data_IF_038697498194
#
_entry.id   IF_038697498194
#
_cell.length_a   1.000
_cell.length_b   1.000
_cell.length_c   1.000
_cell.angle_alpha   90.00
_cell.angle_beta   90.00
_cell.angle_gamma   90.00
#
_symmetry.space_group_name_H-M   'P 1'
#
loop_
_entity.id
_entity.type
_entity.pdbx_description
1 polymer ?
#
# COMPACT_ATOMS: atom_id res chain seq x y z
N UNK A 1 -13.06 24.63 -44.69
CA UNK A 1 -12.41 25.19 -43.73
C UNK A 1 -12.69 25.03 -42.46
N UNK A 2 -12.56 24.18 -41.94
CA UNK A 2 -13.75 24.02 -40.52
C UNK A 2 -12.82 23.52 -39.89
N UNK A 3 -12.72 24.10 -38.68
CA UNK A 3 -11.86 24.06 -37.64
C UNK A 3 -13.01 23.20 -36.70
N UNK A 4 -12.44 21.62 -36.26
CA UNK A 4 -12.85 20.65 -35.47
C UNK A 4 -12.76 20.81 -34.08
N UNK A 5 -13.73 21.20 -33.56
CA UNK A 5 -13.84 20.85 -32.07
C UNK A 5 -12.71 20.28 -31.26
N UNK A 6 -11.96 21.32 -30.62
CA UNK A 6 -11.75 20.82 -29.07
C UNK A 6 -12.49 20.92 -28.10
N UNK A 7 -12.59 19.45 -27.97
CA UNK A 7 -13.44 19.42 -26.52
C UNK A 7 -12.25 19.43 -25.16
N UNK A 8 -12.17 20.72 -24.46
CA UNK A 8 -11.55 20.88 -23.42
C UNK A 8 -12.51 20.38 -22.36
N UNK A 9 -12.09 19.24 -21.70
CA UNK A 9 -12.67 18.22 -20.49
C UNK A 9 -12.55 19.30 -19.23
N UNK A 10 -12.94 20.31 -18.91
CA UNK A 10 -12.67 20.70 -17.65
C UNK A 10 -13.26 20.14 -16.78
N UNK A 11 -12.23 19.31 -16.28
CA UNK A 11 -12.33 18.57 -14.89
C UNK A 11 -11.82 19.46 -14.28
N UNK A 12 -13.43 20.14 -13.42
CA UNK A 12 -13.21 20.95 -12.07
C UNK A 12 -12.60 19.92 -10.90
N UNK A 13 -11.77 19.76 -11.04
CA UNK A 13 -11.55 18.70 -9.82
C UNK A 13 -11.12 20.10 -8.89
N UNK A 14 -12.13 19.96 -7.93
CA UNK A 14 -12.78 20.63 -6.70
C UNK A 14 -11.38 20.16 -5.56
N UNK A 15 -10.75 21.05 -5.49
CA UNK A 15 -9.33 21.06 -4.67
C UNK A 15 -9.77 20.94 -3.06
N UNK A 16 -10.67 19.81 -3.02
CA UNK A 16 -10.24 19.04 -1.69
C UNK A 16 -8.94 18.66 -1.23
N UNK A 17 -8.21 19.44 -0.54
CA UNK A 17 -6.53 19.11 -0.26
C UNK A 17 -7.06 18.00 0.48
N UNK A 18 -6.69 16.69 0.03
CA UNK A 18 -6.77 15.48 0.54
C UNK A 18 -5.23 15.20 0.53
N UNK A 19 -4.77 14.55 1.59
CA UNK A 19 -3.38 14.15 2.06
C UNK A 19 -3.19 12.39 1.10
N UNK A 20 -2.11 12.41 0.51
CA UNK A 20 -1.36 11.46 -0.29
C UNK A 20 -0.53 10.88 0.41
N UNK A 21 -0.01 11.55 1.70
CA UNK A 21 1.61 11.23 2.22
C UNK A 21 1.27 11.23 3.44
N UNK A 22 2.60 10.47 4.34
CA UNK A 22 2.30 10.00 5.85
C UNK A 22 3.74 10.97 6.16
N UNK A 23 3.48 10.90 7.67
CA UNK A 23 5.14 11.02 8.42
C UNK A 23 4.66 10.02 9.54
N UNK A 24 5.67 8.82 8.90
CA UNK A 24 6.21 7.69 10.06
C UNK A 24 7.24 8.16 10.85
N UNK A 25 7.43 9.20 10.73
CA UNK A 25 8.75 9.91 11.50
C UNK A 25 8.74 10.70 13.01
N UNK A 26 7.61 11.59 12.89
CA UNK A 26 7.63 12.85 13.91
C UNK A 26 6.98 12.00 15.08
N UNK A 27 5.72 11.00 14.86
CA UNK A 27 5.13 10.53 16.00
C UNK A 27 5.26 9.18 16.03
N UNK A 28 6.87 8.78 15.21
CA UNK A 28 6.82 7.72 15.60
C UNK A 28 7.22 6.81 17.11
N UNK A 29 8.00 7.34 17.76
CA UNK A 29 8.09 6.99 19.06
C UNK A 29 7.04 6.77 19.61
N UNK A 30 5.54 7.58 19.71
CA UNK A 30 4.34 7.60 19.97
C UNK A 30 3.80 6.30 19.69
N UNK A 31 3.75 6.30 18.40
CA UNK A 31 3.25 5.22 17.53
C UNK A 31 3.49 3.67 18.12
N UNK A 32 5.18 3.87 18.33
CA UNK A 32 6.04 2.53 18.96
C UNK A 32 5.98 2.32 20.14
N UNK A 33 5.32 3.50 21.10
CA UNK A 33 5.39 3.26 22.56
C UNK A 33 3.94 2.89 23.27
N UNK A 34 2.89 2.89 22.16
CA UNK A 34 1.40 2.75 22.46
C UNK A 34 1.85 0.98 23.48
N UNK A 35 0.43 0.80 24.27
CA UNK A 35 0.27 -0.71 24.99
C UNK A 35 0.07 -1.50 23.80
N UNK A 36 0.81 -2.63 24.84
CA UNK A 36 0.56 -3.84 23.69
C UNK A 36 -0.83 -3.71 22.98
N UNK A 37 -1.65 -3.64 24.36
CA UNK A 37 -3.18 -3.68 24.06
C UNK A 37 -3.68 -3.16 22.95
N UNK A 38 -2.95 -2.07 23.17
CA UNK A 38 -3.64 -1.09 21.70
C UNK A 38 -3.18 -1.32 20.49
N UNK A 39 -1.65 -1.98 20.75
CA UNK A 39 -0.97 -2.80 19.17
C UNK A 39 -2.03 -3.64 18.61
N UNK A 40 -2.70 -4.03 19.86
CA UNK A 40 -3.39 -5.69 19.23
C UNK A 40 -5.04 -5.39 18.82
N UNK A 41 -5.28 -4.25 19.45
CA UNK A 41 -6.38 -3.50 19.54
C UNK A 41 -6.48 -3.10 17.98
N UNK A 42 -5.31 -2.48 17.40
CA UNK A 42 -5.76 -1.52 16.34
C UNK A 42 -5.71 -2.88 15.26
N UNK A 43 -4.92 -3.60 15.37
CA UNK A 43 -4.64 -4.96 14.38
C UNK A 43 -6.35 -5.78 14.20
N UNK A 44 -6.77 -6.11 15.59
CA UNK A 44 -8.10 -6.44 15.61
C UNK A 44 -9.34 -5.80 14.73
N UNK A 45 -9.28 -4.51 15.17
CA UNK A 45 -9.93 -3.62 14.77
C UNK A 45 -10.59 -3.24 13.47
N UNK A 46 -9.29 -3.43 12.86
CA UNK A 46 -8.91 -3.19 11.45
C UNK A 46 -9.24 -4.80 11.03
N UNK A 47 -8.80 -5.78 11.14
CA UNK A 47 -9.36 -6.79 10.45
C UNK A 47 -10.72 -7.45 10.73
N UNK A 48 -11.60 -6.78 11.85
CA UNK A 48 -13.26 -6.84 12.00
C UNK A 48 -13.61 -6.30 11.42
N UNK A 49 -13.52 -4.65 10.79
CA UNK A 49 -13.89 -4.11 10.20
C UNK A 49 -13.50 -4.67 9.01
N UNK A 50 -12.70 -4.90 8.15
CA UNK A 50 -11.88 -5.43 6.70
C UNK A 50 -13.08 -6.89 6.75
N UNK A 51 -12.91 -7.69 7.51
CA UNK A 51 -13.95 -8.79 7.08
C UNK A 51 -15.64 -8.44 7.21
N UNK A 52 -16.03 -7.43 8.31
CA UNK A 52 -17.43 -7.32 8.17
C UNK A 52 -17.96 -6.69 6.80
N UNK A 53 -17.12 -5.92 6.14
CA UNK A 53 -17.24 -5.41 4.07
C UNK A 53 -17.07 -6.38 3.45
N UNK A 54 -16.23 -7.49 3.74
CA UNK A 54 -15.95 -8.58 2.84
C UNK A 54 -16.52 -9.68 2.61
N UNK A 55 -17.43 -10.24 4.24
CA UNK A 55 -18.17 -10.86 4.58
C UNK A 55 -19.96 -10.45 3.55
N UNK A 56 -19.56 -8.91 3.72
CA UNK A 56 -21.13 -8.64 3.65
C UNK A 56 -20.85 -8.26 1.52
N UNK A 57 -19.82 -8.09 1.26
CA UNK A 57 -19.89 -8.24 -0.39
C UNK A 57 -20.17 -9.60 -0.18
N UNK A 58 -19.48 -10.58 0.04
CA UNK A 58 -19.73 -12.29 -0.56
C UNK A 58 -21.54 -12.44 -0.50
N UNK A 59 -22.28 -11.85 1.21
CA UNK A 59 -23.51 -12.46 1.15
C UNK A 59 -24.23 -11.63 0.34
N UNK A 60 -24.17 -10.56 -0.20
CA UNK A 60 -24.71 -10.01 -1.42
C UNK A 60 -24.85 -9.98 -2.80
N UNK A 61 -23.88 -10.74 -2.84
CA UNK A 61 -23.24 -10.91 -4.39
C UNK A 61 -24.10 -12.39 -4.62
N UNK A 62 -23.68 -13.88 -3.24
CA UNK A 62 -24.52 -15.30 -3.11
C UNK A 62 -26.13 -14.80 -3.23
N UNK A 63 -26.75 -13.30 -3.06
CA UNK A 63 -28.25 -13.76 -2.73
C UNK A 63 -28.64 -13.04 -4.19
N UNK A 64 -27.82 -12.58 -5.14
CA UNK A 64 -27.70 -11.67 -6.25
C UNK A 64 -27.12 -12.82 -7.75
N UNK A 65 -26.37 -13.67 -7.83
CA UNK A 65 -25.41 -14.25 -8.45
C UNK A 65 -24.71 -15.53 -8.23
N UNK A 66 -24.59 -16.16 -9.34
CA UNK A 66 -24.06 -17.96 -8.92
C UNK A 66 -22.86 -17.70 -9.09
N UNK A 67 -21.42 -18.19 -8.22
CA UNK A 67 -20.06 -18.15 -8.60
C UNK A 67 -19.76 -19.03 -10.17
N UNK A 68 -20.91 -19.92 -9.89
CA UNK A 68 -20.57 -21.02 -11.08
C UNK A 68 -20.48 -20.24 -12.67
N UNK A 69 -21.32 -18.75 -12.26
CA UNK A 69 -21.41 -18.27 -13.46
C UNK A 69 -20.34 -17.14 -13.78
N UNK A 70 -20.29 -16.58 -12.71
CA UNK A 70 -19.35 -15.53 -12.49
C UNK A 70 -17.74 -16.21 -12.70
N UNK A 71 -17.06 -17.35 -11.86
CA UNK A 71 -15.99 -17.77 -12.42
C UNK A 71 -15.98 -17.90 -14.32
N UNK A 72 -16.66 -18.07 -14.84
CA UNK A 72 -16.85 -17.97 -16.27
C UNK A 72 -16.36 -16.53 -16.61
N UNK A 73 -16.37 -15.58 -16.16
CA UNK A 73 -16.46 -13.98 -16.50
C UNK A 73 -14.25 -13.87 -16.73
N UNK A 74 -14.12 -13.04 -17.22
CA UNK A 74 -12.40 -12.92 -17.27
C UNK A 74 -12.24 -11.18 -16.95
N UNK A 75 -11.77 -10.60 -15.46
CA UNK A 75 -11.99 -11.61 -14.65
C UNK A 75 -13.54 -11.92 -13.99
N UNK A 76 -13.64 -12.33 -13.02
CA UNK A 76 -14.89 -12.83 -12.17
C UNK A 76 -15.17 -11.68 -11.50
N UNK A 77 -16.34 -11.40 -11.56
CA UNK A 77 -16.91 -10.40 -10.95
C UNK A 77 -16.76 -9.57 -9.48
N UNK A 78 -16.54 -11.23 -8.67
CA UNK A 78 -16.18 -11.09 -7.43
C UNK A 78 -14.57 -10.18 -6.84
N UNK A 79 -13.80 -10.32 -7.82
CA UNK A 79 -12.47 -9.52 -7.53
C UNK A 79 -13.13 -8.20 -7.23
N UNK A 80 -13.67 -7.08 -8.58
CA UNK A 80 -14.11 -5.97 -8.47
C UNK A 80 -15.16 -5.47 -6.92
N UNK A 81 -15.67 -6.28 -6.74
CA UNK A 81 -16.99 -6.34 -5.23
C UNK A 81 -16.23 -6.11 -4.24
N UNK A 82 -14.75 -7.02 -4.16
CA UNK A 82 -14.00 -6.62 -3.26
C UNK A 82 -13.46 -5.64 -2.91
N UNK A 83 -12.26 -5.51 -4.17
CA UNK A 83 -12.26 -4.08 -4.23
C UNK A 83 -12.82 -2.92 -3.72
N UNK A 84 -14.08 -3.15 -4.48
CA UNK A 84 -15.04 -1.65 -3.58
C UNK A 84 -15.37 -1.33 -2.40
N UNK A 85 -15.38 -2.61 -1.43
CA UNK A 85 -16.04 -2.68 -0.31
C UNK A 85 -14.75 -2.38 0.63
N UNK A 86 -13.33 -2.68 0.03
CA UNK A 86 -12.11 -2.80 1.03
C UNK A 86 -11.47 -1.30 0.74
N UNK A 87 -11.51 -1.06 -0.39
CA UNK A 87 -11.21 0.51 -1.16
C UNK A 87 -12.75 1.34 -1.83
N UNK A 88 -12.40 1.65 -2.87
CA UNK A 88 -13.34 2.05 -3.39
C UNK A 88 -14.59 3.49 -3.51
N UNK A 89 -13.90 4.06 -2.72
CA UNK A 89 -14.65 5.68 -1.94
C UNK A 89 -13.98 6.11 -2.77
N UNK A 90 -14.66 7.91 -2.63
CA UNK A 90 -14.70 8.60 -3.89
C UNK A 90 -13.36 9.52 -3.95
N UNK A 91 -12.86 9.27 -2.56
CA UNK A 91 -11.56 10.85 -2.36
C UNK A 91 -10.48 9.48 -1.55
N UNK A 92 -11.05 8.79 -0.65
CA UNK A 92 -9.99 7.82 0.16
C UNK A 92 -10.92 6.38 0.12
N UNK A 93 -10.06 5.23 0.45
CA UNK A 93 -11.14 4.03 0.51
C UNK A 93 -12.02 3.67 1.61
N UNK A 94 -12.64 2.84 1.48
CA UNK A 94 -13.29 2.67 2.56
C UNK A 94 -13.02 2.44 3.87
N UNK A 95 -11.80 1.46 3.77
CA UNK A 95 -10.94 1.05 4.86
C UNK A 95 -10.08 2.33 5.65
N UNK A 96 -9.29 3.68 4.57
CA UNK A 96 -9.24 4.70 5.25
C UNK A 96 -9.78 5.31 5.57
N UNK A 97 -11.12 5.77 5.39
CA UNK A 97 -12.10 6.56 5.88
C UNK A 97 -12.38 5.85 7.63
N UNK A 98 -12.63 4.81 7.50
CA UNK A 98 -12.97 4.20 8.38
C UNK A 98 -12.22 4.65 9.70
N UNK A 99 -10.31 4.05 9.25
CA UNK A 99 -9.68 4.18 10.62
C UNK A 99 -9.20 5.89 10.39
N UNK A 100 -9.49 6.60 9.65
CA UNK A 100 -9.47 7.85 9.64
C UNK A 100 -10.59 8.42 10.80
N UNK A 101 -11.79 8.07 10.78
CA UNK A 101 -12.92 8.41 11.77
C UNK A 101 -12.90 8.13 12.80
N UNK A 102 -12.42 6.59 12.78
CA UNK A 102 -12.69 5.81 14.18
C UNK A 102 -12.03 6.22 15.17
N UNK A 103 -12.65 6.99 16.14
CA UNK A 103 -12.16 6.94 17.73
C UNK A 103 -11.80 5.89 18.25
N UNK A 104 -11.95 4.51 17.60
CA UNK A 104 -11.14 3.12 18.15
C UNK A 104 -9.87 3.09 17.72
N UNK A 105 -9.35 3.77 16.92
CA UNK A 105 -8.06 3.39 16.53
C UNK A 105 -7.23 4.15 17.00
N UNK A 106 -6.04 4.05 17.43
CA UNK A 106 -4.64 4.75 18.14
C UNK A 106 -4.16 5.09 17.26
N UNK A 107 -3.90 6.65 16.61
CA UNK A 107 -3.22 7.35 15.58
C UNK A 107 -2.90 8.33 16.13
N UNK A 108 -1.75 8.59 15.20
CA UNK A 108 -0.90 10.00 15.04
C UNK A 108 -1.34 10.81 14.03
N UNK A 109 -1.52 11.97 13.67
CA UNK A 109 -1.64 13.50 13.24
C UNK A 109 -0.34 13.70 12.18
N UNK A 110 0.72 13.28 12.44
CA UNK A 110 2.08 13.82 11.76
C UNK A 110 2.75 15.35 11.91
N UNK A 111 3.64 15.68 11.47
CA UNK A 111 3.83 16.78 11.36
C UNK A 111 3.53 17.67 10.26
N UNK A 112 2.30 18.57 9.79
CA UNK A 112 1.69 18.85 8.54
C UNK A 112 2.59 19.68 7.79
N UNK A 113 3.86 20.07 8.88
CA UNK A 113 4.96 20.98 7.47
C UNK A 113 6.11 20.11 7.34
N UNK A 114 5.94 18.77 7.48
CA UNK A 114 7.08 17.71 6.80
C UNK A 114 7.53 17.79 5.86
N UNK A 115 6.76 18.08 5.02
CA UNK A 115 6.62 18.95 3.15
C UNK A 115 6.65 19.71 3.48
N UNK A 116 6.40 20.88 4.10
CA UNK A 116 6.38 21.97 3.07
C UNK A 116 5.83 22.72 2.32
N UNK A 117 4.22 21.31 2.28
CA UNK A 117 3.41 21.86 1.41
C UNK A 117 1.51 22.46 1.75
N UNK A 118 0.87 22.95 0.88
CA UNK A 118 -0.39 23.26 1.45
C UNK A 118 -1.15 22.63 1.95
N UNK A 119 -1.53 20.96 1.39
CA UNK A 119 -2.30 19.85 1.48
C UNK A 119 -1.77 19.50 2.87
N UNK A 120 -2.91 18.51 3.81
CA UNK A 120 -2.75 17.87 4.93
C UNK A 120 -1.82 16.64 4.45
N UNK A 121 -1.36 15.78 5.53
CA UNK A 121 -0.67 14.37 5.70
C UNK A 121 -1.96 13.73 6.41
N UNK A 122 -1.68 12.67 6.15
CA UNK A 122 -2.56 11.68 6.55
C UNK A 122 -2.27 11.08 7.77
N UNK A 123 -2.94 10.30 8.74
CA UNK A 123 -2.35 9.85 10.24
C UNK A 123 -1.85 8.80 9.93
N UNK A 124 -0.54 8.51 10.49
CA UNK A 124 -0.05 7.00 10.51
C UNK A 124 -0.45 6.50 11.97
N UNK A 125 -0.43 4.90 11.74
CA UNK A 125 -0.62 4.22 13.32
C UNK A 125 -0.03 2.62 13.40
N UNK A 126 -0.05 2.19 14.67
CA UNK A 126 0.73 0.91 14.86
C UNK A 126 -0.50 -0.38 14.05
N UNK A 127 0.33 -0.99 13.23
CA UNK A 127 -0.28 -2.34 12.85
C UNK A 127 0.60 -3.42 12.76
N UNK A 128 -0.30 -4.49 13.68
CA UNK A 128 0.98 -5.55 13.68
C UNK A 128 2.36 -5.39 14.15
N UNK A 129 2.44 -4.17 15.11
CA UNK A 129 3.87 -3.82 15.53
C UNK A 129 4.98 -3.01 14.32
N UNK A 130 4.54 -2.68 12.89
CA UNK A 130 5.04 -1.62 12.36
C UNK A 130 4.41 -0.44 12.55
N UNK A 131 4.66 1.02 11.69
CA UNK A 131 4.27 2.26 11.81
C UNK A 131 3.86 1.93 10.34
N UNK A 132 2.66 2.62 10.24
CA UNK A 132 1.78 2.10 8.53
C UNK A 132 1.28 3.62 8.64
N UNK A 133 1.02 4.23 7.80
CA UNK A 133 -0.02 5.28 6.86
C UNK A 133 -0.89 4.72 6.73
N UNK A 134 -2.06 5.51 6.89
CA UNK A 134 -3.39 4.95 6.55
C UNK A 134 -3.25 4.40 5.39
N UNK A 135 -3.34 5.49 4.54
CA UNK A 135 -3.56 5.61 2.92
C UNK A 135 -2.51 3.99 2.35
N UNK A 136 -1.92 3.67 3.23
CA UNK A 136 -1.66 2.56 2.72
C UNK A 136 -2.95 1.38 2.20
N UNK A 137 -4.00 1.03 3.50
CA UNK A 137 -4.90 0.22 3.06
C UNK A 137 -5.52 0.42 1.69
N UNK A 138 -5.64 1.78 1.07
CA UNK A 138 -6.17 2.00 -0.22
C UNK A 138 -4.99 1.62 -1.36
N UNK A 139 -3.66 1.72 -1.15
CA UNK A 139 -2.88 1.28 -1.73
C UNK A 139 -2.90 -0.50 -1.94
N UNK A 140 -2.94 -0.79 -1.01
CA UNK A 140 -3.23 -2.49 -1.29
C UNK A 140 -4.51 -2.95 -1.83
N UNK A 141 -5.77 -2.25 -0.99
CA UNK A 141 -6.79 -2.39 -1.77
C UNK A 141 -7.19 -2.30 -3.54
N UNK A 142 -6.79 -1.08 -3.40
CA UNK A 142 -7.25 -0.19 -5.11
C UNK A 142 -6.24 -0.33 -5.68
N UNK A 143 -5.22 -0.05 -5.28
CA UNK A 143 -3.65 -0.63 -6.83
C UNK A 143 -3.51 -1.48 -6.43
N UNK A 144 -3.41 -2.37 -5.27
CA UNK A 144 -2.94 -4.08 -5.82
C UNK A 144 -3.72 -4.68 -6.62
N UNK A 145 -5.59 -4.05 -6.49
CA UNK A 145 -6.64 -4.69 -7.67
C UNK A 145 -5.54 -4.42 -8.95
N UNK A 146 -5.39 -3.13 -9.52
CA UNK A 146 -4.66 -2.76 -10.73
C UNK A 146 -3.58 -3.92 -10.87
N UNK A 147 -2.59 -3.85 -10.09
CA UNK A 147 -1.37 -4.71 -10.64
C UNK A 147 -2.14 -5.82 -10.27
N UNK A 148 -2.77 -6.82 -9.78
CA UNK A 148 -3.22 -7.63 -10.38
C UNK A 148 -3.64 -8.36 -11.57
N UNK A 149 -4.27 -7.52 -12.06
CA UNK A 149 -5.08 -7.09 -13.28
C UNK A 149 -3.87 -7.03 -14.51
N UNK A 150 -2.92 -6.31 -14.09
CA UNK A 150 -1.33 -6.14 -15.04
C UNK A 150 -0.36 -7.12 -14.76
N UNK A 151 -0.29 -8.29 -14.02
CA UNK A 151 0.02 -9.09 -13.63
C UNK A 151 -0.35 -10.40 -13.95
N UNK A 152 -1.87 -10.80 -14.14
CA UNK A 152 -2.00 -11.68 -14.35
C UNK A 152 -3.40 -11.85 -15.66
N UNK A 153 -4.00 -10.70 -15.70
CA UNK A 153 -5.61 -10.67 -16.12
C UNK A 153 -5.48 -9.86 -17.48
N UNK A 154 -4.52 -9.24 -17.66
CA UNK A 154 -4.77 -8.33 -18.96
C UNK A 154 -3.66 -8.65 -20.28
N UNK A 155 -4.05 -8.23 -21.29
CA UNK A 155 -3.50 -8.68 -22.19
C UNK A 155 -1.74 -8.84 -22.19
N UNK A 156 -0.92 -9.64 -22.04
CA UNK A 156 0.25 -10.15 -22.13
C UNK A 156 0.61 -10.07 -20.89
N UNK A 157 0.03 -10.07 -19.86
CA UNK A 157 0.08 -10.06 -18.19
C UNK A 157 1.76 -10.59 -17.60
N UNK A 158 2.13 -10.01 -16.97
CA UNK A 158 3.84 -10.60 -16.31
C UNK A 158 3.52 -9.45 -15.13
N UNK A 159 4.65 -10.15 -14.61
CA UNK A 159 5.12 -9.87 -13.13
C UNK A 159 5.61 -8.43 -13.15
N UNK A 160 6.63 -8.64 -14.53
CA UNK A 160 6.87 -6.85 -14.84
C UNK A 160 6.27 -5.78 -14.90
N UNK A 161 5.14 -6.05 -15.42
CA UNK A 161 4.17 -4.87 -15.99
C UNK A 161 3.53 -4.26 -14.42
N UNK A 162 3.33 -5.61 -13.43
CA UNK A 162 2.39 -4.51 -12.40
C UNK A 162 3.70 -3.62 -11.77
N UNK A 163 5.22 -4.29 -11.64
CA UNK A 163 6.03 -3.36 -11.07
C UNK A 163 6.19 -2.13 -11.71
N UNK A 164 6.23 -2.32 -13.58
CA UNK A 164 6.31 -1.24 -14.32
C UNK A 164 5.39 -0.03 -14.07
N UNK A 165 4.05 -0.78 -13.92
CA UNK A 165 2.88 0.05 -13.51
C UNK A 165 2.67 0.95 -11.96
N UNK A 166 3.04 0.32 -11.06
CA UNK A 166 3.42 0.22 -9.72
C UNK A 166 4.48 1.43 -9.56
N UNK A 167 5.34 1.44 -10.29
CA UNK A 167 6.65 2.73 -10.59
C UNK A 167 6.05 3.87 -11.17
N UNK A 168 4.96 3.51 -11.96
CA UNK A 168 4.61 4.54 -13.10
C UNK A 168 3.73 5.16 -12.14
N UNK A 169 2.36 4.85 -11.34
CA UNK A 169 1.68 5.44 -10.54
C UNK A 169 3.01 6.67 -9.19
N UNK A 170 4.09 6.01 -8.85
CA UNK A 170 4.64 6.93 -7.85
C UNK A 170 5.68 8.22 -8.78
N UNK A 171 5.88 7.15 -9.76
CA UNK A 171 6.66 9.17 -10.58
C UNK A 171 5.92 9.15 -10.75
N UNK A 172 4.11 9.38 -11.13
CA UNK A 172 3.27 10.41 -11.75
C UNK A 172 1.94 10.76 -11.28
N UNK A 173 0.93 9.46 -11.15
CA UNK A 173 -0.38 9.39 -11.11
C UNK A 173 -0.60 9.96 -9.38
N UNK A 174 0.33 9.54 -8.53
CA UNK A 174 0.12 9.38 -6.79
C UNK A 174 1.03 10.17 -6.32
N UNK A 175 2.16 9.42 -6.62
CA UNK A 175 3.61 10.45 -6.30
C UNK A 175 4.16 11.54 -6.99
N UNK A 176 5.37 11.74 -7.28
CA UNK A 176 6.66 12.60 -7.58
C UNK A 176 5.76 13.55 -8.14
N UNK A 177 4.46 13.75 -9.12
CA UNK A 177 4.06 14.41 -9.83
C UNK A 177 2.90 14.99 -9.71
N UNK A 178 2.54 14.63 -8.19
CA UNK A 178 1.21 14.80 -7.66
C UNK A 178 1.88 15.63 -6.30
N UNK A 179 2.99 14.84 -5.67
CA UNK A 179 3.32 15.25 -4.06
C UNK A 179 4.21 15.71 -4.39
N UNK A 180 5.32 15.46 -4.91
CA UNK A 180 6.90 15.59 -4.74
C UNK A 180 7.64 14.37 -4.26
N UNK A 181 7.08 13.48 -3.75
CA UNK A 181 7.38 12.31 -3.04
C UNK A 181 6.88 10.57 -3.57
N UNK A 182 8.27 10.49 -3.64
CA UNK A 182 7.83 8.81 -4.79
C UNK A 182 7.86 7.83 -2.99
N UNK A 183 6.93 7.16 -2.54
CA UNK A 183 6.68 5.71 -1.68
C UNK A 183 7.09 5.05 -2.31
N UNK A 184 8.06 4.01 -1.82
CA UNK A 184 8.39 2.61 -1.85
C UNK A 184 7.87 1.62 -0.85
N UNK A 185 7.15 2.70 0.25
CA UNK A 185 6.13 1.69 0.71
C UNK A 185 4.23 1.84 -0.03
N UNK A 186 4.23 2.52 -0.47
CA UNK A 186 3.03 2.76 -1.28
C UNK A 186 3.25 1.58 -2.25
N UNK A 187 4.46 1.22 -2.81
CA UNK A 187 4.76 0.24 -3.62
C UNK A 187 4.63 -1.31 -3.06
N UNK A 188 4.99 -1.37 -1.78
CA UNK A 188 5.06 -2.31 -1.07
C UNK A 188 3.65 -2.87 -0.82
N UNK A 189 2.40 -1.69 -0.37
CA UNK A 189 1.79 -2.25 0.16
C UNK A 189 0.47 -2.55 -1.26
N UNK A 190 1.05 -2.14 -2.57
CA UNK A 190 0.05 -1.99 -3.71
C UNK A 190 0.48 -4.08 -4.29
N UNK A 191 1.84 -4.17 -3.53
CA UNK A 191 2.20 -5.99 -4.33
C UNK A 191 1.72 -6.45 -3.24
N UNK A 192 1.51 -6.15 -1.92
CA UNK A 192 0.87 -7.15 -1.03
C UNK A 192 -0.33 -7.47 -1.41
N UNK A 193 -0.71 -6.50 -1.78
CA UNK A 193 -2.67 -5.89 -2.09
C UNK A 193 -2.79 -7.08 -3.40
N UNK A 194 -1.98 -6.88 -4.36
CA UNK A 194 -1.80 -7.98 -5.39
C UNK A 194 -2.00 -9.32 -5.03
N UNK A 195 -0.90 -9.82 -3.98
CA UNK A 195 -0.95 -10.85 -3.57
C UNK A 195 -2.10 -11.29 -2.64
N UNK A 196 -2.98 -10.44 -2.21
CA UNK A 196 -4.51 -10.69 -1.54
C UNK A 196 -5.28 -11.35 -2.99
N UNK A 197 -5.14 -10.55 -3.80
CA UNK A 197 -6.13 -10.75 -4.77
C UNK A 197 -5.86 -11.78 -5.54
N UNK A 198 -4.08 -12.64 -5.61
CA UNK A 198 -3.85 -13.77 -6.32
C UNK A 198 -4.33 -15.08 -5.53
N UNK A 199 -4.91 -14.67 -4.01
CA UNK A 199 -5.14 -15.44 -2.95
C UNK A 199 -6.56 -15.69 -2.99
N UNK A 200 -7.42 -14.82 -3.61
CA UNK A 200 -8.70 -14.27 -3.69
C UNK A 200 -9.61 -15.71 -3.33
N UNK A 201 -9.32 -16.39 -4.87
CA UNK A 201 -9.41 -17.32 -5.42
C UNK A 201 -8.52 -18.96 -5.65
N UNK A 202 -7.18 -18.02 -5.64
CA UNK A 202 -6.62 -19.09 -6.04
C UNK A 202 -5.37 -19.71 -5.05
N UNK A 203 -4.44 -20.24 -5.00
CA UNK A 203 -3.31 -21.09 -4.35
C UNK A 203 -3.48 -21.40 -3.35
N UNK A 204 -2.29 -21.97 -2.35
CA UNK A 204 -2.62 -22.14 -1.12
C UNK A 204 -2.99 -21.38 0.33
N UNK A 205 -4.18 -21.00 0.45
CA UNK A 205 -4.76 -20.64 1.34
C UNK A 205 -5.85 -19.39 0.58
N UNK A 206 -6.19 -20.00 -0.05
CA UNK A 206 -7.22 -18.88 -0.42
C UNK A 206 -8.61 -18.61 0.08
N UNK A 207 -9.44 -17.27 -0.25
CA UNK A 207 -9.97 -16.76 0.87
C UNK A 207 -11.55 -17.30 0.20
N UNK A 208 -11.32 -17.84 -0.94
CA UNK A 208 -13.53 -17.83 -1.26
C UNK A 208 -12.65 -19.46 -2.06
N UNK A 209 -13.85 -20.17 -2.22
CA UNK A 209 -14.23 -21.56 -3.14
C UNK A 209 -15.76 -21.44 -3.63
N UNK A 210 -16.04 -21.48 -4.93
CA UNK A 210 -17.05 -21.61 -5.27
C UNK A 210 -17.92 -23.40 -5.17
N UNK A 211 -18.97 -23.48 -4.32
CA UNK A 211 -19.83 -24.47 -4.07
C UNK A 211 -20.46 -24.78 -5.18
N UNK A 212 -20.39 -25.66 -6.24
CA UNK A 212 -20.98 -25.53 -7.23
C UNK A 212 -22.24 -26.12 -7.48
N UNK A 213 -22.61 -27.10 -5.92
CA UNK A 213 -24.14 -27.35 -5.96
C UNK A 213 -24.62 -26.53 -5.90
N UNK A 214 -24.51 -25.50 -4.77
CA UNK A 214 -25.29 -24.67 -4.05
C UNK A 214 -25.38 -22.67 -5.39
N UNK A 215 -24.20 -22.64 -5.94
CA UNK A 215 -24.15 -21.85 -6.64
C UNK A 215 -23.22 -20.78 -6.20
N UNK A 216 -22.80 -20.83 -4.76
CA UNK A 216 -22.23 -19.67 -3.64
C UNK A 216 -20.94 -19.77 -3.95
N UNK A 217 -20.28 -18.40 -3.49
CA UNK A 217 -18.86 -18.77 -2.87
C UNK A 217 -18.89 -19.00 -1.27
N UNK A 218 -17.98 -19.73 -0.71
CA UNK A 218 -18.14 -19.90 0.40
C UNK A 218 -16.77 -19.83 0.84
N UNK A 219 -16.98 -18.63 2.15
CA UNK A 219 -15.78 -18.00 2.51
C UNK A 219 -14.55 -19.40 3.45
N UNK A 220 -13.90 -19.35 2.72
CA UNK A 220 -12.50 -20.45 3.68
C UNK A 220 -11.91 -19.95 4.63
N UNK A 221 -11.68 -18.58 4.88
CA UNK A 221 -10.52 -17.93 6.07
C UNK A 221 -10.72 -16.78 6.26
N UNK A 222 -10.94 -16.08 7.66
CA UNK A 222 -11.14 -14.84 7.91
C UNK A 222 -9.46 -13.68 7.33
N UNK A 223 -9.80 -12.85 7.05
CA UNK A 223 -9.10 -12.45 6.47
C UNK A 223 -8.24 -11.24 7.52
N UNK A 224 -7.22 -11.23 7.14
CA UNK A 224 -6.03 -10.61 8.38
C UNK A 224 -4.77 -10.11 8.06
N UNK A 225 -4.51 -8.34 8.50
CA UNK A 225 -3.99 -7.85 8.07
C UNK A 225 -2.44 -8.48 8.43
N UNK A 226 -1.76 -9.21 9.60
CA UNK A 226 -1.25 -9.84 10.01
C UNK A 226 -0.07 -10.49 8.53
N UNK A 227 -1.29 -10.88 7.91
CA UNK A 227 -0.81 -11.59 6.92
C UNK A 227 0.11 -11.11 5.64
N UNK A 228 -0.06 -9.41 5.62
CA UNK A 228 0.06 -9.03 4.55
C UNK A 228 1.48 -7.33 4.64
N UNK A 229 1.03 -6.96 6.47
CA UNK A 229 1.68 -6.10 6.88
C UNK A 229 3.14 -6.82 6.75
N UNK A 230 4.36 -5.26 6.54
CA UNK A 230 5.31 -5.89 7.02
C UNK A 230 6.17 -4.60 7.28
N UNK A 231 7.57 -4.66 7.49
CA UNK A 231 8.43 -3.40 7.42
C UNK A 231 8.24 -2.38 6.60
N UNK A 232 8.08 -3.27 4.84
CA UNK A 232 7.99 -2.42 3.76
C UNK A 232 6.77 -1.35 3.90
N UNK A 233 6.03 -1.48 4.71
CA UNK A 233 4.66 -0.39 5.03
C UNK A 233 5.16 0.73 4.93
N UNK A 234 6.05 0.92 6.13
CA UNK A 234 7.18 1.79 7.10
C UNK A 234 7.88 2.87 6.45
N UNK A 235 7.34 4.01 6.26
CA UNK A 235 8.09 5.20 5.29
C UNK A 235 9.31 5.69 6.07
N UNK A 236 9.23 5.19 7.53
CA UNK A 236 10.37 5.39 8.46
C UNK A 236 11.54 4.62 8.28
N UNK A 237 11.40 3.77 7.43
CA UNK A 237 12.08 2.30 7.64
C UNK A 237 12.62 1.88 6.17
N UNK A 238 11.48 2.33 4.85
CA UNK A 238 11.43 2.15 3.37
C UNK A 238 10.94 3.41 2.99
N UNK A 239 12.37 4.34 3.16
CA UNK A 239 12.30 5.63 2.26
C UNK A 239 11.99 6.42 1.61
N UNK A 240 11.34 6.75 1.22
CA UNK A 240 10.66 7.96 0.35
C UNK A 240 11.70 8.83 -0.38
N UNK A 241 11.61 8.69 -1.86
CA UNK A 241 12.72 9.50 -2.36
C UNK A 241 11.56 10.70 -3.24
N UNK A 242 12.57 12.03 -3.23
CA UNK A 242 12.02 12.85 -3.85
C UNK A 242 12.39 13.47 -5.02
N UNK A 243 12.46 12.44 -6.33
CA UNK A 243 13.28 12.17 -7.57
C UNK A 243 12.50 10.80 -7.95
N UNK A 244 12.50 10.97 -9.38
CA UNK A 244 12.25 9.75 -10.37
C UNK A 244 13.78 8.84 -10.07
N UNK A 245 13.74 7.86 -9.43
CA UNK A 245 14.94 7.33 -9.21
C UNK A 245 14.60 6.02 -10.12
N UNK A 246 16.13 5.22 -10.79
CA UNK A 246 16.17 4.50 -11.45
C UNK A 246 15.22 3.14 -11.44
N UNK A 247 14.20 2.55 -12.12
CA UNK A 247 13.93 1.24 -11.76
C UNK A 247 13.57 0.29 -12.70
N UNK A 248 13.69 -1.12 -12.42
CA UNK A 248 14.48 -1.75 -11.08
C UNK A 248 15.85 -0.73 -10.73
N UNK A 249 15.85 -0.49 -8.91
CA UNK A 249 17.22 -0.38 -8.40
C UNK A 249 18.49 -0.51 -9.44
N UNK A 250 19.41 -0.39 -9.74
CA UNK A 250 20.56 -0.56 -10.43
C UNK A 250 21.45 0.40 -9.56
N UNK A 251 22.24 -0.49 -8.25
CA UNK A 251 23.60 0.70 -8.08
C UNK A 251 24.09 1.41 -8.80
N UNK A 252 24.99 0.98 -9.77
CA UNK A 252 26.14 1.67 -10.57
C UNK A 252 24.95 3.02 -11.35
N UNK A 253 23.84 3.06 -11.56
CA UNK A 253 22.48 3.53 -12.61
C UNK A 253 22.23 4.89 -11.44
N UNK A 254 22.12 4.17 -9.85
CA UNK A 254 22.09 5.27 -9.28
C UNK A 254 23.20 5.97 -8.55
N UNK A 255 24.19 5.65 -8.55
CA UNK A 255 25.34 6.52 -8.20
C UNK A 255 25.59 7.33 -9.10
N UNK A 256 25.88 7.34 -10.60
CA UNK A 256 26.02 8.07 -11.42
C UNK A 256 24.76 9.30 -11.22
N UNK A 257 23.39 8.59 -11.62
CA UNK A 257 22.01 9.68 -10.95
C UNK A 257 22.04 11.11 -9.79
N UNK A 258 22.85 9.99 -8.41
CA UNK A 258 22.87 11.25 -7.39
C UNK A 258 24.03 11.90 -7.72
N UNK A 259 24.97 11.65 -8.77
CA UNK A 259 26.34 12.69 -8.69
C UNK A 259 25.99 13.73 -9.58
N UNK A 260 25.39 13.27 -11.05
CA UNK A 260 24.57 14.29 -11.82
C UNK A 260 23.46 15.26 -11.02
N UNK A 261 22.34 14.81 -9.89
CA UNK A 261 21.88 15.92 -9.31
C UNK A 261 23.11 16.51 -8.20
N UNK A 262 23.54 16.34 -7.45
CA UNK A 262 24.40 16.61 -6.24
C UNK A 262 25.13 17.86 -7.50
N UNK A 263 25.60 17.45 -8.79
CA UNK A 263 26.68 18.64 -9.10
C UNK A 263 26.30 19.86 -10.07
N UNK A 264 24.13 19.06 -10.37
CA UNK A 264 23.65 19.97 -11.03
C UNK A 264 23.22 21.22 -9.63
N UNK A 265 23.45 20.97 -8.26
CA UNK A 265 22.15 21.69 -7.49
C UNK A 265 23.63 22.77 -7.26
N UNK A 266 24.52 23.44 -8.28
CA UNK A 266 25.66 24.40 -8.51
C UNK A 266 24.81 25.71 -9.46
N UNK A 267 23.34 25.09 -10.29
CA UNK A 267 22.81 26.20 -10.78
C UNK A 267 21.21 25.81 -10.60
N UNK A 268 20.69 26.28 -9.91
CA UNK A 268 19.03 26.35 -9.48
C UNK A 268 18.86 27.78 -10.69
N UNK A 269 18.78 26.87 -11.86
CA UNK A 269 17.58 27.45 -13.08
C UNK A 269 17.97 27.42 -14.52
N UNK A 270 17.20 26.15 -15.23
CA UNK A 270 16.68 26.67 -16.04
C UNK A 270 16.43 25.28 -17.02
N UNK A 271 14.44 25.28 -16.66
CA UNK A 271 14.07 24.15 -17.95
C UNK A 271 14.16 23.07 -17.96
N UNK A 272 12.84 22.29 -17.46
CA UNK A 272 12.47 21.25 -17.92
C UNK A 272 13.33 19.72 -18.54
N UNK A 273 12.84 19.03 -17.79
CA UNK A 273 13.41 17.48 -18.41
C UNK A 273 14.17 16.96 -17.48
N UNK A 274 15.13 17.51 -16.21
CA UNK A 274 15.91 16.67 -15.32
C UNK A 274 15.74 16.77 -14.09
N UNK A 275 15.07 16.00 -13.14
CA UNK A 275 14.02 15.96 -12.26
C UNK A 275 15.07 16.35 -11.09
N UNK A 276 15.39 17.62 -10.89
CA UNK A 276 15.63 18.29 -9.52
C UNK A 276 14.57 17.93 -8.22
N UNK A 277 15.56 17.91 -7.07
CA UNK A 277 14.58 18.01 -5.96
C UNK A 277 13.37 18.18 -5.47
N UNK A 278 12.04 17.55 -5.70
CA UNK A 278 10.63 18.44 -5.30
C UNK A 278 11.28 19.66 -4.02
N UNK A 279 10.39 20.70 -4.40
CA UNK A 279 10.15 21.45 -2.97
C UNK A 279 9.84 20.92 -1.35
N UNK A 280 8.94 19.93 -1.92
CA UNK A 280 8.79 18.88 -0.72
C UNK A 280 10.26 18.22 0.18
N UNK A 281 11.05 17.47 -0.98
CA UNK A 281 11.87 16.87 -0.86
C UNK A 281 13.54 17.92 -0.20
N UNK A 282 13.33 18.76 -0.70
CA UNK A 282 13.92 20.07 0.10
C UNK A 282 13.33 20.27 1.65
N UNK A 283 11.95 20.56 1.58
CA UNK A 283 11.63 20.88 2.71
C UNK A 283 11.61 19.72 4.38
N UNK A 284 11.63 18.51 3.66
CA UNK A 284 11.60 17.14 4.56
C UNK A 284 12.84 16.91 4.47
N UNK A 285 14.28 17.31 4.06
CA UNK A 285 15.12 16.90 4.16
C UNK A 285 15.68 17.87 5.63
N UNK A 286 15.60 19.03 5.07
CA UNK A 286 15.79 20.34 6.46
C UNK A 286 14.72 20.09 7.78
N UNK A 287 13.34 19.72 7.75
CA UNK A 287 12.84 19.31 8.55
C UNK A 287 13.32 17.77 8.97
N UNK A 288 13.41 16.67 8.94
CA UNK A 288 14.71 15.70 9.23
C UNK A 288 15.63 15.84 9.87
N UNK A 289 16.17 17.18 9.18
CA UNK A 289 17.60 17.31 10.31
C UNK A 289 17.44 18.36 11.50
N UNK A 290 16.47 19.27 11.39
CA UNK A 290 16.02 20.21 12.36
C UNK A 290 15.15 19.33 13.44
N UNK A 291 14.95 18.19 13.51
CA UNK A 291 14.32 17.28 14.43
C UNK A 291 15.03 16.23 14.61
N UNK A 292 16.41 16.42 14.23
CA UNK A 292 17.25 14.69 14.39
C UNK A 292 16.71 13.84 14.37
N UNK A 293 15.93 13.42 12.86
CA UNK A 293 15.40 12.46 12.44
C UNK A 293 16.21 11.98 11.13
N UNK A 294 16.43 10.45 10.92
CA UNK A 294 17.32 10.04 9.82
C UNK A 294 16.05 9.01 9.12
N UNK A 295 16.17 8.55 8.27
CA UNK A 295 15.88 7.45 7.11
C UNK A 295 16.88 6.75 6.55
N UNK A 296 16.72 5.51 6.35
CA UNK A 296 16.45 5.06 7.62
C UNK A 296 15.87 4.79 8.78
N UNK A 297 14.72 4.76 9.49
CA UNK A 297 14.92 5.68 11.29
C UNK A 297 15.62 4.14 12.06
N UNK A 298 15.56 2.77 11.29
CA UNK A 298 15.56 1.54 12.01
C UNK A 298 16.40 0.74 11.01
N UNK A 299 17.85 1.22 10.98
CA UNK A 299 18.93 0.36 9.79
C UNK A 299 18.41 -1.35 9.93
N UNK A 300 18.38 -1.83 11.20
CA UNK A 300 18.60 -3.44 11.23
C UNK A 300 17.31 -3.41 10.33
N UNK A 301 16.22 -3.09 10.73
CA UNK A 301 14.98 -3.33 9.49
C UNK A 301 15.06 -3.21 8.00
N UNK A 302 15.75 -1.93 8.13
CA UNK A 302 16.09 -1.80 6.53
C UNK A 302 16.86 -3.14 6.11
N UNK A 303 17.65 -3.55 6.58
CA UNK A 303 18.88 -4.54 6.49
C UNK A 303 18.28 -5.63 6.17
N UNK A 304 17.01 -6.36 6.62
CA UNK A 304 16.22 -7.31 6.73
C UNK A 304 15.16 -7.12 5.13
N UNK A 305 14.61 -6.17 5.16
CA UNK A 305 13.99 -5.93 4.08
C UNK A 305 14.35 -5.93 2.85
N UNK A 306 16.05 -5.21 2.98
CA UNK A 306 16.76 -5.79 1.34
C UNK A 306 17.07 -6.78 1.44
N UNK A 307 16.97 -8.00 1.90
CA UNK A 307 16.87 -9.63 1.62
C UNK A 307 15.88 -9.88 0.82
N UNK A 308 14.63 -9.10 1.07
CA UNK A 308 12.95 -10.01 0.64
C UNK A 308 13.30 -10.32 -0.92
N UNK A 309 12.73 -11.08 -1.50
CA UNK A 309 12.46 -10.94 -2.52
C UNK A 309 11.86 -9.68 -3.10
N UNK A 310 12.18 -9.57 -4.71
CA UNK A 310 11.74 -8.79 -5.18
C UNK A 310 12.35 -7.08 -4.79
N UNK A 311 13.39 -6.91 -3.85
CA UNK A 311 13.70 -5.82 -2.77
C UNK A 311 14.34 -4.64 -4.00
N UNK A 312 14.41 -5.01 -5.39
CA UNK A 312 15.34 -3.99 -6.28
C UNK A 312 14.14 -2.81 -6.76
N UNK A 313 12.63 -3.26 -6.73
CA UNK A 313 11.48 -3.01 -6.82
C UNK A 313 10.96 -2.06 -5.50
N UNK A 314 10.99 -3.13 -4.54
CA UNK A 314 9.75 -2.70 -3.35
C UNK A 314 10.63 -2.06 -2.64
N UNK A 315 12.07 -1.91 -2.57
CA UNK A 315 12.72 -1.44 -0.69
C UNK A 315 13.64 0.07 -1.93
N UNK A 316 13.22 1.36 -1.10
CA UNK A 316 14.15 2.15 -1.34
C UNK A 316 15.35 1.87 -1.89
N UNK A 317 15.76 3.05 -2.89
CA UNK A 317 17.53 2.66 -3.39
C UNK A 317 18.29 3.20 -2.20
N UNK A 318 18.05 4.23 -1.01
CA UNK A 318 18.61 4.39 0.07
C UNK A 318 18.65 3.60 1.26
N UNK A 319 17.70 2.70 1.28
CA UNK A 319 18.22 1.28 2.24
C UNK A 319 18.59 0.39 1.41
N UNK A 320 18.56 -0.20 0.34
CA UNK A 320 19.33 -0.69 -0.73
C UNK A 320 21.04 -0.53 -0.37
N UNK A 321 21.04 1.01 -0.61
CA UNK A 321 22.65 1.14 -0.81
C UNK A 321 23.33 0.78 0.80
N UNK A 322 22.38 1.28 1.71
CA UNK A 322 23.43 1.37 3.42
C UNK A 322 23.42 -0.21 3.48
N UNK A 323 22.00 -0.99 3.12
CA UNK A 323 22.16 -2.48 3.58
C UNK A 323 23.06 -3.54 2.39
N UNK A 324 23.96 -2.68 1.63
CA UNK A 324 24.84 -3.35 0.96
C UNK A 324 24.04 -4.78 0.22
N UNK A 325 22.98 -4.77 -0.24
CA UNK A 325 22.21 -6.24 -0.07
C UNK A 325 22.61 -7.43 -1.19
N UNK A 326 22.30 -8.70 -1.08
CA UNK A 326 22.97 -9.33 -2.25
C UNK A 326 21.10 -9.19 -2.71
N UNK A 327 21.19 -9.37 -3.75
CA UNK A 327 20.61 -8.43 -5.19
C UNK A 327 19.63 -9.81 -5.25
N UNK A 328 18.41 -10.09 -4.84
CA UNK A 328 17.50 -11.33 -4.47
C UNK A 328 16.84 -10.78 -6.13
N UNK A 329 16.51 -12.03 -6.69
CA UNK A 329 16.12 -11.44 -8.15
C UNK A 329 14.86 -11.45 -7.59
N UNK A 330 13.24 -11.26 -7.92
CA UNK A 330 12.24 -11.36 -8.50
C UNK A 330 11.46 -12.52 -9.19
N UNK A 331 11.29 -13.90 -8.52
CA UNK A 331 10.86 -14.69 -9.72
C UNK A 331 9.52 -14.54 -10.11
N UNK A 332 9.36 -14.69 -11.39
CA UNK A 332 8.03 -15.11 -12.00
C UNK A 332 6.89 -15.69 -11.09
N UNK A 333 5.88 -15.55 -11.05
CA UNK A 333 4.65 -16.34 -9.88
C UNK A 333 3.75 -16.11 -10.90
N UNK A 334 3.05 -17.68 -11.00
CA UNK A 334 2.30 -17.88 -11.69
C UNK A 334 0.68 -17.88 -10.43
N UNK A 335 -0.94 -17.59 -11.19
CA UNK A 335 -2.04 -17.34 -10.32
C UNK A 335 -1.68 -18.64 -9.40
N UNK A 336 -1.90 -18.66 -7.98
CA UNK A 336 -1.75 -19.62 -7.09
C UNK A 336 -0.24 -19.98 -6.33
N UNK A 337 1.02 -19.21 -6.92
CA UNK A 337 2.12 -20.10 -6.49
C UNK A 337 2.16 -18.95 -5.01
N UNK A 338 1.57 -18.26 -4.63
CA UNK A 338 1.61 -17.27 -3.62
C UNK A 338 1.16 -18.28 -2.04
N UNK A 339 1.48 -18.68 -1.10
CA UNK A 339 1.28 -19.23 0.29
C UNK A 339 1.15 -17.68 0.75
N UNK A 340 0.00 -18.04 1.34
CA UNK A 340 -0.41 -16.91 2.55
C UNK A 340 0.43 -17.26 3.65
N UNK A 341 1.36 -16.71 4.44
CA UNK A 341 1.69 -16.95 5.34
C UNK A 341 0.96 -17.71 6.96
N UNK A 342 -0.19 -17.31 6.96
CA UNK A 342 -1.36 -17.65 8.32
C UNK A 342 -2.63 -18.55 7.80
N UNK A 343 -1.72 -19.86 7.14
CA UNK A 343 -3.10 -20.68 7.60
C UNK A 343 -3.18 -21.07 9.33
N UNK A 344 -2.52 -20.60 10.33
CA UNK A 344 -2.52 -20.31 11.36
C UNK A 344 -2.22 -19.38 12.55
N UNK A 345 -2.74 -18.24 12.12
CA UNK A 345 -2.97 -16.77 12.27
C UNK A 345 -4.03 -17.31 14.09
N UNK A 346 -4.15 -17.22 15.28
CA UNK A 346 -5.02 -17.22 16.22
C UNK A 346 -6.46 -16.30 16.24
N UNK A 347 -6.13 -15.53 15.24
CA UNK A 347 -7.60 -14.67 14.85
C UNK A 347 -8.59 -15.46 13.72
N UNK A 348 -10.04 -14.90 14.73
CA UNK A 348 -11.01 -15.55 14.21
C UNK A 348 -12.46 -14.37 14.16
N UNK A 349 -12.52 -14.04 12.89
CA UNK A 349 -13.77 -12.93 12.86
C UNK A 349 -15.34 -13.84 13.56
N UNK A 350 -15.68 -12.90 14.39
CA UNK A 350 -17.02 -13.10 15.08
C UNK A 350 -18.00 -13.08 14.19
N UNK A 351 -19.10 -14.18 13.63
CA UNK A 351 -19.74 -14.13 12.46
C UNK A 351 -21.11 -13.57 12.68
N UNK A 352 -21.42 -13.58 14.41
CA UNK A 352 -22.79 -12.94 14.89
C UNK A 352 -22.76 -11.65 14.81
N UNK A 353 -24.21 -11.62 14.82
CA UNK A 353 -24.78 -9.93 13.63
C UNK A 353 -24.83 -9.77 15.49
N UNK A 354 -24.53 -9.81 16.59
CA UNK A 354 -24.64 -8.97 17.80
C UNK A 354 -22.95 -8.02 17.74
N UNK A 355 -23.45 -6.70 17.48
CA UNK A 355 -22.09 -5.72 17.75
C UNK A 355 -21.51 -5.86 19.06
N UNK A 356 -20.19 -6.22 19.02
CA UNK A 356 -19.44 -5.78 20.44
C UNK A 356 -19.21 -6.69 21.27
N UNK A 357 -18.09 -7.33 21.54
CA UNK A 357 -17.79 -7.86 22.85
C UNK A 357 -17.42 -9.61 22.64
N UNK A 358 -17.06 -9.56 21.27
CA UNK A 358 -15.55 -10.51 21.26
C UNK A 358 -14.49 -9.86 21.54
N UNK A 359 -14.41 -10.39 22.76
CA UNK A 359 -13.19 -10.48 23.45
C UNK A 359 -12.04 -11.53 22.92
N UNK A 360 -11.23 -11.55 22.25
CA UNK A 360 -10.42 -12.65 22.00
C UNK A 360 -10.17 -13.05 23.04
N UNK A 361 -10.84 -14.10 23.57
CA UNK A 361 -11.01 -15.21 24.51
C UNK A 361 -9.44 -15.98 23.99
N UNK A 362 -8.66 -16.04 24.06
CA UNK A 362 -7.55 -16.45 24.89
C UNK A 362 -5.84 -16.86 24.50
N UNK A 363 -5.34 -15.53 25.03
CA UNK A 363 -4.52 -15.56 25.02
C UNK A 363 -3.61 -16.83 26.29
N UNK A 364 -3.46 -17.88 25.51
CA UNK A 364 -2.46 -19.01 26.24
C UNK A 364 -1.46 -18.55 26.21
N UNK A 365 -0.99 -18.34 27.49
CA UNK A 365 0.48 -17.98 28.00
C UNK A 365 1.94 -18.95 27.01
#
# INVERSE_FOLDING_TARGET
MNIRKLFLLSLVVTLSTQAWEVDDFSNRKEILGISPEDKAQNLYRLNDQSNRYFYSAIKEFNRKRSCVDDMKKNPPEIYSRVKRVLGGGMVEGALEDWVQNSKKMVKSKGDQALYGTPWSIDPSFNLNGHVVGIDKLGHFADQGFELFEAAYLNEGANLEKAFELSNTYEDYVFGISASGVKSYADMAAGYNGMQFYMNLLHGEGKYLTCNKSTGSYEILRDFDWADYVNDSWDEGINCSMYYRAKFPYDKTSYIRQEKELLEGDSLLSFMSDKASLSSAGVHFKNRMKQKGMSCPANFNQCKKMAKMECSTRLISPDCLIKASPVLVRCKEKKLGDFGVPSAKSGYSYSRSDSFGTGSSNSWSK
#
